data_IF_773001176012
#
_entry.id   IF_773001176012
#
_cell.length_a   1.000
_cell.length_b   1.000
_cell.length_c   1.000
_cell.angle_alpha   90.00
_cell.angle_beta   90.00
_cell.angle_gamma   90.00
#
_symmetry.space_group_name_H-M   'P 1'
#
loop_
_entity.id
_entity.type
_entity.pdbx_description
1 polymer ?
#
# COMPACT_ATOMS: atom_id res chain seq x y z
N UNK A 1 42.40 14.56 19.21
CA UNK A 1 41.86 14.27 18.39
C UNK A 1 40.55 15.37 18.46
N UNK A 2 40.61 16.08 17.11
CA UNK A 2 40.56 17.68 17.27
C UNK A 2 39.05 18.21 17.26
N UNK A 3 38.63 19.52 18.02
CA UNK A 3 37.19 19.44 18.69
C UNK A 3 36.59 20.63 17.58
N UNK A 4 35.44 19.92 17.12
CA UNK A 4 34.57 20.24 16.17
C UNK A 4 33.63 21.62 16.93
N UNK A 5 33.89 23.37 16.55
CA UNK A 5 33.85 24.08 16.81
C UNK A 5 32.09 24.54 16.19
N UNK A 6 31.35 24.65 16.61
CA UNK A 6 30.05 25.27 15.93
C UNK A 6 29.59 26.08 16.64
N UNK A 7 30.07 27.42 17.04
CA UNK A 7 29.81 28.52 17.47
C UNK A 7 29.55 29.77 17.06
N UNK A 8 30.79 29.62 15.74
CA UNK A 8 30.59 31.33 15.36
C UNK A 8 30.30 31.48 13.53
N UNK A 9 28.86 32.56 13.44
CA UNK A 9 28.87 32.61 11.94
C UNK A 9 27.59 32.27 11.25
N UNK A 10 26.36 31.68 12.42
CA UNK A 10 25.41 31.24 11.45
C UNK A 10 24.73 32.60 11.51
N UNK A 11 24.45 34.30 12.14
CA UNK A 11 23.87 34.85 11.64
C UNK A 11 25.45 36.00 10.78
N UNK A 12 26.21 36.21 10.22
CA UNK A 12 26.92 36.82 9.54
C UNK A 12 26.13 35.69 8.46
N UNK A 13 26.43 34.34 8.09
CA UNK A 13 26.27 33.91 6.75
C UNK A 13 24.62 33.97 6.45
N UNK A 14 24.06 33.82 7.42
CA UNK A 14 22.41 34.02 7.00
C UNK A 14 22.60 35.61 6.34
N UNK A 15 22.88 36.92 6.75
CA UNK A 15 22.62 37.93 6.41
C UNK A 15 23.20 38.18 5.44
N UNK A 16 24.67 37.42 4.81
CA UNK A 16 25.41 37.66 3.70
C UNK A 16 24.65 36.60 2.43
N UNK A 17 23.97 35.65 2.86
CA UNK A 17 23.03 34.75 1.87
C UNK A 17 21.73 35.85 1.61
N UNK A 18 20.83 36.12 2.51
CA UNK A 18 20.22 37.13 2.49
C UNK A 18 20.25 38.36 1.28
N UNK A 19 21.72 38.99 1.65
CA UNK A 19 22.13 40.20 0.69
C UNK A 19 22.24 39.73 -0.80
N UNK A 20 23.18 38.42 -0.97
CA UNK A 20 23.72 38.04 -1.78
C UNK A 20 23.18 37.55 -3.18
N UNK A 21 22.16 36.27 -2.49
CA UNK A 21 21.21 35.71 -2.89
C UNK A 21 19.62 35.58 -3.35
N UNK A 22 19.10 36.28 -2.29
CA UNK A 22 17.91 37.12 -2.54
C UNK A 22 17.49 38.00 -4.16
N UNK A 23 18.10 39.13 -4.63
CA UNK A 23 18.71 39.69 -5.72
C UNK A 23 18.38 39.13 -6.61
N UNK A 24 19.08 37.42 -6.64
CA UNK A 24 18.75 36.74 -8.06
C UNK A 24 17.73 35.78 -8.02
N UNK A 25 16.92 36.35 -7.13
CA UNK A 25 15.40 35.23 -7.31
C UNK A 25 14.88 35.67 -8.44
N UNK A 26 14.49 37.10 -8.98
CA UNK A 26 13.80 36.52 -10.26
C UNK A 26 14.43 36.20 -11.51
N UNK A 27 15.60 36.00 -11.49
CA UNK A 27 16.03 35.13 -12.36
C UNK A 27 16.20 34.23 -12.54
N UNK A 28 16.52 33.13 -10.95
CA UNK A 28 15.79 32.02 -10.69
C UNK A 28 14.68 31.54 -10.82
N UNK A 29 13.91 32.68 -10.69
CA UNK A 29 12.40 32.08 -10.84
C UNK A 29 12.26 32.20 -12.52
N UNK A 30 12.78 33.05 -13.20
CA UNK A 30 12.47 32.95 -14.77
C UNK A 30 13.46 31.95 -15.67
N UNK A 31 14.18 30.94 -14.77
CA UNK A 31 14.81 30.06 -15.38
C UNK A 31 13.59 28.53 -14.56
N UNK A 32 13.07 28.77 -13.33
CA UNK A 32 12.63 27.92 -13.08
C UNK A 32 11.06 27.70 -13.70
N UNK A 33 10.82 28.91 -14.34
CA UNK A 33 9.52 28.85 -15.08
C UNK A 33 10.03 28.11 -16.49
N UNK A 34 10.84 28.28 -16.95
CA UNK A 34 11.14 27.41 -18.53
C UNK A 34 11.50 26.11 -18.19
N UNK A 35 11.64 25.65 -17.14
CA UNK A 35 11.39 24.10 -17.03
C UNK A 35 10.70 23.70 -16.27
N UNK A 36 9.82 24.19 -15.65
CA UNK A 36 8.61 23.57 -15.01
C UNK A 36 7.23 23.88 -15.96
N UNK A 37 7.11 25.21 -16.45
CA UNK A 37 6.21 25.19 -17.27
C UNK A 37 4.56 25.98 -16.48
N UNK A 38 5.14 25.22 -15.19
CA UNK A 38 3.73 25.96 -14.70
C UNK A 38 3.82 26.68 -13.35
N UNK A 39 3.18 27.90 -13.06
CA UNK A 39 3.73 28.56 -11.65
C UNK A 39 3.50 27.49 -10.37
N UNK A 40 2.89 26.86 -10.05
CA UNK A 40 2.94 26.26 -8.29
C UNK A 40 4.13 25.58 -8.83
N UNK A 41 4.95 24.74 -9.49
CA UNK A 41 5.67 23.64 -9.81
C UNK A 41 6.88 24.61 -9.92
N UNK A 42 6.71 25.85 -10.23
CA UNK A 42 8.07 27.14 -10.22
C UNK A 42 8.28 27.98 -9.26
N UNK A 43 7.06 27.90 -7.97
CA UNK A 43 7.08 28.72 -6.98
C UNK A 43 7.64 27.29 -6.22
N UNK A 44 7.65 26.47 -6.18
CA UNK A 44 7.89 25.13 -5.35
C UNK A 44 9.17 24.55 -5.53
N UNK A 45 9.78 24.75 -6.89
CA UNK A 45 11.38 24.23 -7.48
C UNK A 45 11.73 25.38 -6.55
N UNK A 46 11.94 27.10 -7.08
CA UNK A 46 12.32 27.93 -6.22
C UNK A 46 12.74 27.58 -4.74
N UNK A 47 11.47 27.45 -4.22
CA UNK A 47 11.39 27.39 -2.65
C UNK A 47 12.69 26.46 -2.26
N UNK A 48 12.26 25.33 -2.58
CA UNK A 48 13.05 23.99 -2.41
C UNK A 48 14.74 24.40 -3.28
N UNK A 49 14.71 25.14 -4.19
CA UNK A 49 16.52 25.78 -4.52
C UNK A 49 16.68 26.62 -3.06
N UNK A 50 15.74 27.42 -3.14
CA UNK A 50 16.66 28.60 -2.05
C UNK A 50 17.24 27.62 -0.63
N UNK A 51 16.20 27.07 -0.20
CA UNK A 51 16.23 25.58 0.54
C UNK A 51 17.20 25.03 1.24
N UNK A 52 17.55 24.89 -0.11
CA UNK A 52 19.03 23.81 -0.73
C UNK A 52 20.23 24.39 -0.31
N UNK A 53 20.06 25.67 -0.87
CA UNK A 53 21.08 26.67 -1.48
C UNK A 53 21.48 27.14 0.11
N UNK A 54 20.68 27.54 0.85
CA UNK A 54 20.64 28.15 2.14
C UNK A 54 21.78 27.17 3.09
N UNK A 55 21.08 25.74 3.02
CA UNK A 55 21.69 24.85 3.94
C UNK A 55 22.95 24.43 3.31
N UNK A 56 23.64 24.58 2.20
CA UNK A 56 24.72 24.37 1.26
C UNK A 56 25.47 26.11 1.28
N UNK A 57 25.15 26.89 2.02
CA UNK A 57 25.61 28.31 1.63
C UNK A 57 27.27 28.43 2.36
N UNK A 58 27.52 27.76 3.41
CA UNK A 58 28.89 27.24 4.05
C UNK A 58 30.06 26.95 3.52
N UNK A 59 29.36 26.15 2.08
CA UNK A 59 30.20 25.36 1.17
C UNK A 59 30.92 26.74 -0.04
N UNK A 60 29.79 27.44 -0.14
CA UNK A 60 30.41 28.05 -1.39
C UNK A 60 31.44 29.42 -0.98
N UNK A 61 32.19 29.25 -2.26
CA UNK A 61 33.80 30.24 -1.53
C UNK A 61 32.99 31.57 -3.00
N UNK A 62 33.59 32.85 -1.50
CA UNK A 62 33.34 34.14 -2.36
C UNK A 62 34.14 34.17 -3.26
N UNK A 63 33.96 35.33 -4.14
CA UNK A 63 34.66 35.72 -5.96
C UNK A 63 34.10 34.72 -6.28
N UNK A 64 33.63 33.52 -6.58
CA UNK A 64 32.99 32.78 -7.57
C UNK A 64 31.30 33.37 -7.92
N UNK A 65 31.35 32.38 -9.25
CA UNK A 65 29.70 32.92 -9.72
C UNK A 65 28.64 32.28 -8.97
N UNK A 66 28.29 33.20 -7.92
CA UNK A 66 27.04 32.49 -7.32
C UNK A 66 25.73 31.96 -8.45
N UNK A 67 25.38 33.04 -8.99
CA UNK A 67 24.16 32.80 -10.17
C UNK A 67 24.82 31.33 -10.66
N UNK A 68 25.50 31.37 -11.06
CA UNK A 68 25.68 29.91 -11.52
C UNK A 68 25.86 28.75 -10.54
N UNK A 69 25.99 28.83 -9.35
CA UNK A 69 25.76 27.83 -8.14
C UNK A 69 24.27 27.60 -8.08
N UNK A 70 24.18 28.69 -7.82
CA UNK A 70 22.28 28.52 -7.81
C UNK A 70 21.67 28.18 -9.05
N UNK A 71 21.85 28.36 -10.02
CA UNK A 71 21.51 27.38 -11.26
C UNK A 71 21.84 26.16 -10.90
N UNK A 72 23.23 25.61 -10.67
CA UNK A 72 22.98 24.11 -10.46
C UNK A 72 22.92 23.57 -9.31
N UNK A 73 21.89 24.01 -8.63
CA UNK A 73 21.15 23.64 -7.64
C UNK A 73 20.30 23.23 -7.73
N UNK A 74 19.23 24.13 -8.33
CA UNK A 74 18.08 23.63 -9.28
C UNK A 74 18.14 23.61 -10.21
N UNK A 75 18.87 23.05 -10.75
CA UNK A 75 18.90 21.90 -12.05
C UNK A 75 19.53 20.62 -11.35
N UNK A 76 19.85 20.54 -10.47
CA UNK A 76 19.63 19.26 -9.57
C UNK A 76 18.69 18.80 -9.06
N UNK A 77 17.85 20.19 -8.25
CA UNK A 77 16.34 20.18 -7.95
C UNK A 77 15.47 19.34 -8.07
N UNK A 78 15.40 19.82 -9.56
CA UNK A 78 14.60 19.47 -10.90
C UNK A 78 14.30 18.31 -10.87
N UNK A 79 16.01 18.03 -11.63
CA UNK A 79 16.22 16.36 -12.06
C UNK A 79 15.75 15.51 -11.02
N UNK A 80 16.20 15.78 -9.71
CA UNK A 80 15.72 14.54 -8.38
C UNK A 80 14.17 14.73 -8.53
N UNK A 81 13.59 15.85 -8.44
CA UNK A 81 12.31 16.01 -8.18
C UNK A 81 11.43 15.36 -9.15
N UNK A 82 12.13 15.29 -10.48
CA UNK A 82 11.36 14.39 -11.75
C UNK A 82 11.91 13.24 -11.94
N UNK A 83 12.65 12.50 -11.40
CA UNK A 83 13.04 11.24 -10.78
C UNK A 83 12.11 10.97 -9.68
N UNK A 84 12.07 11.68 -8.73
CA UNK A 84 10.77 11.12 -7.92
C UNK A 84 9.68 11.03 -8.36
N UNK A 85 8.95 11.71 -9.74
CA UNK A 85 7.27 11.78 -9.96
C UNK A 85 7.45 10.51 -10.86
N UNK A 86 8.41 10.33 -11.61
CA UNK A 86 8.47 9.11 -12.63
C UNK A 86 8.65 7.52 -11.53
N UNK A 87 8.70 7.63 -10.79
CA UNK A 87 8.48 6.37 -9.71
C UNK A 87 7.55 6.06 -8.95
N UNK A 88 6.94 7.12 -9.36
CA UNK A 88 4.93 7.72 -8.21
C UNK A 88 4.14 7.23 -9.34
N UNK A 89 3.44 6.37 -9.05
CA UNK A 89 2.02 6.20 -10.08
C UNK A 89 1.77 7.71 -10.66
N UNK A 90 1.24 7.45 -11.77
CA UNK A 90 0.48 8.43 -12.27
C UNK A 90 -0.58 8.71 -12.09
N UNK A 91 -0.39 9.41 -11.42
CA UNK A 91 -2.01 10.63 -10.81
C UNK A 91 -2.47 11.09 -11.88
N UNK A 92 -3.39 11.42 -12.07
CA UNK A 92 -3.95 13.00 -13.20
C UNK A 92 -5.10 12.76 -12.66
N UNK A 93 -5.19 14.26 -11.51
CA UNK A 93 -6.60 15.30 -10.82
C UNK A 93 -7.84 15.00 -11.78
N UNK A 94 -9.07 14.63 -11.48
CA UNK A 94 -9.90 14.03 -12.12
C UNK A 94 -11.27 15.69 -10.94
N UNK A 95 -12.30 15.88 -11.40
CA UNK A 95 -13.22 16.65 -10.37
C UNK A 95 -13.96 15.76 -9.81
N UNK A 96 -14.28 14.60 -10.42
CA UNK A 96 -15.07 13.35 -10.19
C UNK A 96 -14.72 11.97 -10.38
N UNK A 97 -14.22 10.92 -10.11
CA UNK A 97 -14.59 9.48 -10.53
C UNK A 97 -15.64 8.92 -11.64
N UNK A 98 -15.47 8.71 -12.62
CA UNK A 98 -16.70 8.32 -13.14
C UNK A 98 -17.14 6.73 -12.54
N UNK A 99 -18.35 6.14 -12.90
CA UNK A 99 -18.97 4.79 -12.27
C UNK A 99 -18.33 3.92 -13.51
N UNK A 100 -17.90 4.40 -14.92
CA UNK A 100 -17.28 3.81 -15.66
C UNK A 100 -15.59 3.32 -15.38
N UNK A 101 -14.88 4.39 -14.81
CA UNK A 101 -13.66 3.87 -14.01
C UNK A 101 -14.04 2.85 -12.84
N UNK A 102 -15.00 3.47 -12.07
CA UNK A 102 -14.58 2.07 -11.06
C UNK A 102 -15.41 1.20 -11.61
N UNK A 103 -16.17 0.70 -12.61
CA UNK A 103 -16.12 -0.59 -13.09
C UNK A 103 -14.81 -1.42 -13.70
N UNK A 104 -14.34 -0.52 -14.09
CA UNK A 104 -13.31 -1.37 -15.08
C UNK A 104 -12.43 -1.23 -13.67
N UNK A 105 -12.16 -0.41 -12.72
CA UNK A 105 -11.01 -0.93 -11.73
C UNK A 105 -11.45 -1.79 -10.34
N UNK A 106 -12.93 -2.02 -10.56
CA UNK A 106 -13.96 -3.13 -10.15
C UNK A 106 -13.14 -4.97 -10.43
N UNK A 107 -13.23 -4.95 -11.96
CA UNK A 107 -12.87 -5.81 -12.66
C UNK A 107 -11.25 -6.38 -12.21
N UNK A 108 -10.33 -5.37 -11.67
CA UNK A 108 -9.00 -5.72 -10.82
C UNK A 108 -9.14 -5.86 -9.37
N UNK A 109 -9.83 -5.91 -8.94
CA UNK A 109 -10.70 -5.76 -7.40
C UNK A 109 -10.62 -7.04 -6.93
N UNK A 110 -9.98 -8.18 -5.89
CA UNK A 110 -10.28 -9.00 -5.04
C UNK A 110 -11.70 -9.02 -5.01
N UNK A 111 -12.39 -7.79 -4.49
CA UNK A 111 -13.89 -7.89 -4.05
C UNK A 111 -14.74 -7.41 -5.30
N UNK A 112 -14.30 -6.61 -6.08
CA UNK A 112 -15.39 -5.89 -6.85
C UNK A 112 -16.27 -5.10 -6.61
N UNK A 113 -17.12 -5.00 -7.32
CA UNK A 113 -18.12 -3.93 -7.45
C UNK A 113 -19.80 -4.89 -6.49
N UNK A 114 -19.98 -5.19 -5.66
CA UNK A 114 -20.89 -5.77 -4.99
C UNK A 114 -22.52 -5.42 -4.97
N UNK A 115 -23.16 -6.27 -6.18
CA UNK A 115 -24.66 -5.62 -5.32
C UNK A 115 -25.80 -6.20 -4.01
N UNK A 116 -26.18 -5.56 -4.16
CA UNK A 116 -27.15 -5.83 -2.68
C UNK A 116 -27.39 -6.70 -2.83
N UNK A 117 -27.99 -7.87 -3.56
CA UNK A 117 -28.68 -8.79 -3.68
C UNK A 117 -27.27 -9.88 -3.83
N UNK A 118 -26.15 -9.45 -4.00
CA UNK A 118 -25.20 -10.33 -3.98
C UNK A 118 -25.07 -10.47 -2.47
N UNK A 119 -24.68 -9.47 -1.55
CA UNK A 119 -24.65 -9.49 -0.46
C UNK A 119 -25.98 -9.81 0.43
N UNK A 120 -27.12 -9.53 0.07
CA UNK A 120 -28.01 -10.26 0.58
C UNK A 120 -27.91 -11.92 0.86
N UNK A 121 -27.33 -12.43 -0.82
CA UNK A 121 -27.47 -14.45 -0.87
C UNK A 121 -26.15 -14.62 0.30
N UNK A 122 -24.89 -13.72 0.48
CA UNK A 122 -24.36 -14.49 0.80
C UNK A 122 -24.72 -14.27 2.62
N UNK A 123 -25.05 -13.48 2.76
CA UNK A 123 -25.72 -13.65 4.37
C UNK A 123 -26.83 -14.18 4.31
N UNK A 124 -27.56 -15.29 3.47
CA UNK A 124 -28.35 -16.45 3.84
C UNK A 124 -27.58 -17.88 4.04
N UNK A 125 -27.96 -18.41 5.08
CA UNK A 125 -27.77 -19.50 5.47
C UNK A 125 -27.42 -20.28 4.27
N UNK A 126 -26.27 -21.12 3.81
CA UNK A 126 -26.07 -22.28 2.27
C UNK A 126 -26.57 -23.14 3.49
N UNK A 127 -27.94 -23.95 2.92
CA UNK A 127 -28.61 -24.74 3.38
C UNK A 127 -28.02 -25.93 3.44
N UNK A 128 -27.69 -26.49 2.39
CA UNK A 128 -26.48 -27.61 2.16
C UNK A 128 -25.50 -27.65 2.90
N UNK A 129 -24.90 -26.64 3.37
CA UNK A 129 -23.47 -27.06 4.49
C UNK A 129 -24.41 -26.38 5.56
N UNK A 130 -24.94 -26.39 5.92
CA UNK A 130 -25.69 -26.13 7.60
C UNK A 130 -25.97 -27.45 7.82
N UNK A 131 -27.04 -28.13 6.72
CA UNK A 131 -27.49 -29.32 7.18
C UNK A 131 -26.07 -30.67 6.87
N UNK A 132 -25.28 -30.41 6.34
CA UNK A 132 -24.13 -31.83 6.50
C UNK A 132 -23.27 -31.19 7.74
N UNK A 133 -23.05 -29.81 8.04
CA UNK A 133 -22.56 -30.00 9.56
C UNK A 133 -23.57 -30.69 10.79
N UNK A 134 -24.92 -29.99 10.33
CA UNK A 134 -25.53 -31.13 11.51
C UNK A 134 -25.90 -31.83 11.23
N UNK A 135 -25.09 -32.58 10.50
CA UNK A 135 -25.23 -34.25 10.63
C UNK A 135 -23.90 -35.12 11.24
N UNK A 136 -23.16 -34.36 11.36
CA UNK A 136 -21.95 -34.78 12.32
C UNK A 136 -22.49 -34.70 13.74
N UNK A 137 -21.61 -35.80 14.39
CA UNK A 137 -22.02 -35.77 15.87
C UNK A 137 -21.19 -34.18 16.32
N UNK A 138 -21.89 -33.76 17.49
CA UNK A 138 -21.73 -32.78 18.14
C UNK A 138 -20.12 -32.24 18.35
N UNK A 139 -19.82 -33.48 18.83
CA UNK A 139 -18.08 -33.48 19.18
C UNK A 139 -17.30 -33.05 18.24
N UNK A 140 -17.47 -34.05 16.86
CA UNK A 140 -17.02 -33.57 15.56
C UNK A 140 -16.85 -32.17 15.30
N UNK A 141 -18.76 -31.86 14.87
CA UNK A 141 -19.50 -30.76 14.00
C UNK A 141 -18.20 -29.40 15.20
N UNK A 142 -18.42 -29.46 16.44
CA UNK A 142 -17.48 -28.28 16.92
C UNK A 142 -15.99 -28.31 17.20
N UNK A 143 -15.47 -29.12 17.02
CA UNK A 143 -14.13 -29.30 16.51
C UNK A 143 -13.60 -28.70 15.24
N UNK A 144 -14.68 -29.09 14.04
CA UNK A 144 -13.88 -28.57 13.03
C UNK A 144 -14.94 -26.99 12.79
N UNK A 145 -15.74 -26.35 13.49
CA UNK A 145 -16.42 -25.57 13.37
C UNK A 145 -14.89 -24.10 13.99
N UNK A 146 -14.28 -24.80 14.73
CA UNK A 146 -13.77 -23.92 15.65
C UNK A 146 -12.02 -23.81 14.38
N UNK A 147 -12.07 -24.83 13.93
CA UNK A 147 -10.75 -25.28 13.20
C UNK A 147 -10.97 -24.49 12.04
N UNK A 148 -11.80 -24.86 11.50
CA UNK A 148 -12.06 -24.45 9.62
C UNK A 148 -13.10 -23.69 9.36
N UNK A 149 -13.46 -22.96 10.37
CA UNK A 149 -14.51 -21.62 10.23
C UNK A 149 -13.84 -20.73 11.11
N UNK A 150 -13.45 -20.75 12.40
CA UNK A 150 -12.68 -19.69 13.19
C UNK A 150 -11.68 -20.02 13.39
N UNK A 151 -10.85 -20.74 13.22
CA UNK A 151 -9.55 -20.83 12.57
C UNK A 151 -8.44 -20.97 13.84
N UNK A 152 -8.74 -21.00 14.99
CA UNK A 152 -8.30 -21.38 16.29
C UNK A 152 -7.10 -22.79 16.15
N UNK A 153 -6.04 -22.24 16.93
CA UNK A 153 -5.22 -23.14 17.16
C UNK A 153 -5.88 -24.81 17.90
N UNK A 154 -5.02 -25.89 17.63
CA UNK A 154 -5.31 -26.93 18.45
C UNK A 154 -5.22 -27.14 19.59
N UNK A 155 -4.75 -26.12 20.34
CA UNK A 155 -4.51 -26.19 21.74
C UNK A 155 -5.71 -25.16 22.15
N UNK A 156 -6.01 -23.91 21.35
CA UNK A 156 -7.40 -23.32 22.16
C UNK A 156 -8.25 -23.95 21.74
N UNK A 157 -8.54 -25.01 20.86
CA UNK A 157 -9.63 -25.77 20.97
C UNK A 157 -9.94 -26.74 21.75
N UNK A 158 -8.47 -27.56 22.60
CA UNK A 158 -8.31 -28.08 23.31
C UNK A 158 -8.58 -27.89 25.00
N UNK A 159 -8.49 -26.26 24.89
CA UNK A 159 -8.56 -25.95 26.38
C UNK A 159 -10.20 -25.42 26.11
N UNK A 160 -10.79 -24.47 25.18
CA UNK A 160 -12.08 -24.71 24.69
C UNK A 160 -12.88 -25.64 25.22
N UNK A 161 -12.93 -26.89 24.84
CA UNK A 161 -13.83 -28.31 24.54
C UNK A 161 -13.33 -28.61 26.03
N UNK A 162 -12.06 -28.78 26.60
CA UNK A 162 -11.89 -29.38 27.56
C UNK A 162 -11.69 -30.64 27.73
N UNK A 163 -10.70 -30.63 26.41
CA UNK A 163 -10.21 -32.31 25.85
C UNK A 163 -8.52 -32.09 25.76
N UNK A 164 -8.05 -33.35 25.84
CA UNK A 164 -6.78 -33.11 25.34
C UNK A 164 -6.44 -33.26 23.82
N UNK A 165 -5.23 -32.68 23.16
CA UNK A 165 -5.08 -31.83 21.79
C UNK A 165 -4.98 -33.24 20.78
N UNK A 166 -4.41 -34.32 21.25
CA UNK A 166 -4.93 -35.79 20.29
C UNK A 166 -5.84 -35.70 20.24
N UNK A 167 -7.34 -36.05 21.30
CA UNK A 167 -8.67 -35.72 20.92
C UNK A 167 -9.00 -35.17 20.04
N UNK A 168 -8.64 -33.74 19.66
CA UNK A 168 -9.24 -32.91 19.01
C UNK A 168 -8.38 -32.94 17.83
N UNK A 169 -7.18 -33.91 17.06
CA UNK A 169 -6.54 -33.79 16.40
C UNK A 169 -7.61 -35.27 15.66
N UNK A 170 -7.67 -36.20 16.66
CA UNK A 170 -8.67 -37.40 15.72
C UNK A 170 -10.10 -37.08 15.56
N UNK A 171 -10.81 -36.30 16.47
CA UNK A 171 -12.04 -35.69 16.09
C UNK A 171 -11.86 -35.05 14.90
N UNK A 172 -11.09 -33.89 14.70
CA UNK A 172 -11.00 -33.40 13.88
C UNK A 172 -10.67 -33.88 12.01
N UNK A 173 -10.04 -34.74 11.85
CA UNK A 173 -9.42 -35.89 11.02
C UNK A 173 -10.85 -36.31 10.87
N UNK A 174 -11.54 -37.37 11.69
CA UNK A 174 -12.38 -38.09 11.63
C UNK A 174 -14.38 -36.99 10.78
N UNK A 175 -14.23 -36.10 11.63
CA UNK A 175 -14.90 -34.63 10.84
C UNK A 175 -15.26 -34.21 9.76
N UNK A 176 -13.68 -33.89 9.13
CA UNK A 176 -12.94 -33.28 7.97
C UNK A 176 -13.63 -34.65 7.05
N UNK A 177 -13.49 -36.08 7.68
CA UNK A 177 -13.57 -37.40 6.49
C UNK A 177 -14.88 -37.40 6.10
N UNK A 178 -16.23 -37.35 7.38
CA UNK A 178 -17.49 -37.11 7.38
C UNK A 178 -18.25 -36.48 6.60
N UNK A 179 -17.69 -35.13 6.39
CA UNK A 179 -17.88 -34.31 5.90
C UNK A 179 -17.38 -33.91 3.99
N UNK A 180 -16.56 -34.53 3.82
CA UNK A 180 -16.05 -34.72 2.83
C UNK A 180 -17.03 -35.68 1.97
N UNK A 181 -18.04 -36.75 2.18
CA UNK A 181 -18.49 -37.62 1.63
C UNK A 181 -19.76 -36.91 1.85
N UNK A 182 -20.72 -35.80 2.87
CA UNK A 182 -21.54 -35.50 3.00
C UNK A 182 -21.80 -34.41 1.83
N UNK A 183 -20.49 -33.29 1.54
CA UNK A 183 -20.69 -32.34 0.54
C UNK A 183 -19.96 -33.24 -0.80
N UNK A 184 -19.68 -33.92 -0.95
CA UNK A 184 -19.19 -34.18 -2.48
C UNK A 184 -19.99 -34.12 -3.53
N UNK A 185 -20.69 -34.19 -3.51
CA UNK A 185 -21.55 -33.57 -4.71
C UNK A 185 -21.35 -31.60 -4.60
N UNK A 186 -22.02 -31.32 -3.67
CA UNK A 186 -21.77 -29.95 -3.86
C UNK A 186 -20.28 -29.24 -4.00
N UNK A 187 -19.29 -29.86 -3.30
CA UNK A 187 -17.84 -30.01 -4.02
C UNK A 187 -17.78 -29.61 -5.83
N UNK A 188 -18.35 -30.64 -6.18
CA UNK A 188 -18.54 -31.12 -7.80
C UNK A 188 -19.06 -29.65 -8.23
N UNK A 189 -20.65 -29.49 -7.96
CA UNK A 189 -21.44 -28.75 -8.19
C UNK A 189 -20.17 -27.17 -8.00
N UNK A 190 -19.71 -26.99 -7.19
CA UNK A 190 -18.64 -25.41 -7.00
C UNK A 190 -17.58 -25.29 -7.38
N UNK A 191 -16.83 -26.36 -8.72
CA UNK A 191 -15.84 -26.87 -8.49
C UNK A 191 -14.77 -26.78 -7.93
N UNK A 192 -14.80 -26.99 -6.28
CA UNK A 192 -13.75 -27.40 -5.76
C UNK A 192 -12.91 -28.85 -6.22
N UNK A 193 -13.94 -29.89 -6.57
CA UNK A 193 -13.25 -30.95 -7.06
C UNK A 193 -13.22 -30.88 -8.66
N UNK A 194 -11.42 -30.99 -9.19
CA UNK A 194 -11.51 -30.84 -10.42
C UNK A 194 -11.93 -32.12 -11.31
N UNK A 195 -12.80 -32.10 -12.35
CA UNK A 195 -13.20 -33.10 -12.72
C UNK A 195 -11.61 -33.72 -14.00
N UNK A 196 -11.08 -34.44 -13.24
CA UNK A 196 -10.03 -35.03 -14.35
C UNK A 196 -10.56 -35.40 -15.72
N UNK A 197 -10.57 -34.70 -16.59
CA UNK A 197 -11.26 -35.07 -17.86
C UNK A 197 -11.14 -33.94 -18.81
N UNK A 198 -9.39 -33.76 -18.66
CA UNK A 198 -8.72 -33.35 -20.73
C UNK A 198 -7.34 -33.69 -20.46
N UNK A 199 -7.21 -34.49 -20.26
CA UNK A 199 -5.69 -35.36 -20.58
C UNK A 199 -5.76 -36.55 -21.06
N UNK A 200 -6.57 -36.20 -22.40
CA UNK A 200 -6.06 -37.34 -23.82
C UNK A 200 -5.65 -35.95 -24.91
N UNK A 201 -5.03 -35.74 -25.40
CA UNK A 201 -4.56 -34.94 -26.71
C UNK A 201 -3.85 -36.74 -27.49
#
# INVERSE_FOLDING_TARGET
MVPVTLHGDNATDRTRFEREALPMLDQLYGGAMRMTRNRSDCEDLLQETMINAYIGFHRFREGTNLLAWLYRIMTNTYISGYRKKRVRPAEYPTDQITDWQLAEEAGHSSTGLRSAEAEALEAMPDTQIAAALLALPDDFRMVVYYADVEGFAYREIAEIMGTPMGTVMSRLHRGRRQLRVLLADLARDRGYLRSESSLVA
#
